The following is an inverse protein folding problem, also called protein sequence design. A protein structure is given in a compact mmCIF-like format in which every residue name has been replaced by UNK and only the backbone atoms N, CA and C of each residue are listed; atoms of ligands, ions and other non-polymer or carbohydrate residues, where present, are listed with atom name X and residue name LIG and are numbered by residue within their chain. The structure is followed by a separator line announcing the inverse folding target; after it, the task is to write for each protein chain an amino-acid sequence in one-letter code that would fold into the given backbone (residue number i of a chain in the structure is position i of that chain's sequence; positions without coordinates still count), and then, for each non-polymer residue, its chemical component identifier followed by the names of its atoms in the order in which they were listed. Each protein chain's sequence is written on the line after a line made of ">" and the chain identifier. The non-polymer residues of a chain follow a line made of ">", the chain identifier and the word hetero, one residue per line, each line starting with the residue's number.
data_IF_092610293828
#
_entry.id   IF_092610293828
#
_cell.length_a   1.000
_cell.length_b   1.000
_cell.length_c   1.000
_cell.angle_alpha   90.00
_cell.angle_beta   90.00
_cell.angle_gamma   90.00
#
_symmetry.space_group_name_H-M   'P 1'
#
loop_
_entity.id
_entity.type
_entity.pdbx_description
1 polymer ?
#
# COMPACT_ATOMS: atom_id res chain seq x y z
N UNK A 1 -28.01 32.41 18.38
CA UNK A 1 -28.39 32.60 17.20
C UNK A 1 -27.27 33.04 16.37
N UNK A 2 -26.78 31.68 16.26
CA UNK A 2 -25.37 31.71 14.97
C UNK A 2 -25.10 30.26 14.93
N UNK A 3 -25.85 29.34 14.39
CA UNK A 3 -25.51 28.27 13.97
C UNK A 3 -23.75 27.92 12.85
N UNK A 4 -23.27 27.37 13.09
CA UNK A 4 -21.73 27.51 12.43
C UNK A 4 -20.70 26.01 12.72
N UNK A 5 -21.24 24.62 12.42
CA UNK A 5 -20.82 23.53 12.18
C UNK A 5 -19.99 22.92 12.01
N UNK A 6 -18.41 22.56 12.88
CA UNK A 6 -17.58 21.64 12.44
C UNK A 6 -17.82 20.78 10.69
N UNK A 7 -16.60 20.95 9.95
CA UNK A 7 -16.47 20.81 9.01
C UNK A 7 -14.98 20.51 8.62
N UNK A 8 -13.78 20.52 9.17
CA UNK A 8 -12.77 20.22 9.04
C UNK A 8 -12.55 18.57 9.81
N UNK A 9 -13.05 17.88 9.08
CA UNK A 9 -12.52 16.38 9.99
C UNK A 9 -13.00 15.28 8.57
N UNK A 10 -12.84 16.19 7.20
CA UNK A 10 -12.43 14.75 6.05
C UNK A 10 -11.16 15.19 5.13
N UNK A 11 -9.81 15.07 5.88
CA UNK A 11 -8.62 14.79 5.26
C UNK A 11 -7.70 14.10 6.59
N UNK A 12 -8.11 13.14 7.02
CA UNK A 12 -7.16 12.23 7.27
C UNK A 12 -7.31 11.03 6.77
N UNK A 13 -7.96 10.79 5.54
CA UNK A 13 -7.93 8.92 4.70
C UNK A 13 -7.04 9.17 3.79
N UNK A 14 -6.13 9.78 3.77
CA UNK A 14 -5.30 9.86 2.78
C UNK A 14 -3.93 9.66 3.21
N UNK A 15 -3.71 9.78 4.75
CA UNK A 15 -1.94 9.59 5.26
C UNK A 15 -1.61 8.69 5.66
N UNK A 16 -2.65 7.87 5.98
CA UNK A 16 -2.96 6.41 6.50
C UNK A 16 -2.92 5.46 5.41
N UNK A 17 -2.96 5.66 4.26
CA UNK A 17 -3.16 4.64 3.22
C UNK A 17 -2.00 4.82 2.98
N UNK A 18 -1.40 5.85 2.51
CA UNK A 18 -0.11 6.37 1.61
C UNK A 18 1.20 5.86 2.97
N UNK A 19 1.19 5.46 3.96
CA UNK A 19 1.83 5.25 5.11
C UNK A 19 2.19 3.66 4.98
N UNK A 20 0.67 3.03 4.82
CA UNK A 20 0.71 1.64 4.96
C UNK A 20 0.81 0.94 3.50
N UNK A 21 0.55 2.17 2.33
CA UNK A 21 1.57 1.75 1.10
C UNK A 21 3.06 1.76 1.30
N UNK A 22 3.76 3.05 1.82
CA UNK A 22 5.60 3.05 2.10
C UNK A 22 5.47 1.87 2.63
N UNK A 23 4.94 1.61 4.40
CA UNK A 23 5.45 0.27 4.45
C UNK A 23 5.66 -1.31 3.47
N UNK A 24 4.49 -1.53 2.80
CA UNK A 24 4.15 -2.76 2.20
C UNK A 24 5.31 -2.74 1.56
N UNK A 25 5.83 -1.41 0.13
CA UNK A 25 6.55 -1.06 -0.66
C UNK A 25 8.00 -1.56 -0.01
N UNK A 26 8.29 -0.40 1.42
CA UNK A 26 9.39 -1.15 2.02
C UNK A 26 9.77 -2.57 2.54
N UNK A 27 9.12 -3.19 2.95
CA UNK A 27 8.96 -4.64 3.31
C UNK A 27 9.20 -5.28 2.13
N UNK A 28 8.24 -5.21 0.93
CA UNK A 28 8.64 -5.89 -0.29
C UNK A 28 10.25 -5.75 -1.06
N UNK A 29 10.59 -3.77 -0.77
CA UNK A 29 11.77 -4.08 -1.45
C UNK A 29 13.23 -5.43 -0.39
N UNK A 30 12.56 -5.38 0.50
CA UNK A 30 13.68 -6.32 0.89
C UNK A 30 13.48 -7.64 1.11
N UNK A 31 11.94 -8.20 0.84
CA UNK A 31 11.86 -9.78 0.49
C UNK A 31 12.53 -9.98 -1.19
N UNK A 32 12.08 -9.08 -1.70
CA UNK A 32 13.13 -8.81 -3.48
C UNK A 32 14.51 -9.20 -3.24
N UNK A 33 15.25 -7.76 -2.37
CA UNK A 33 16.55 -8.26 -2.06
C UNK A 33 16.90 -9.58 -1.78
N UNK A 34 16.13 -10.01 -0.76
CA UNK A 34 16.58 -11.54 -0.29
C UNK A 34 16.55 -13.28 -1.17
N UNK A 35 15.22 -12.90 -1.99
CA UNK A 35 15.11 -14.18 -2.47
C UNK A 35 14.32 -13.89 -3.76
N UNK A 36 14.46 -12.63 -4.67
CA UNK A 36 14.37 -12.14 -6.10
C UNK A 36 12.72 -12.17 -6.26
N UNK A 37 12.36 -11.72 -7.37
CA UNK A 37 11.25 -11.12 -7.68
C UNK A 37 10.81 -12.71 -7.94
N UNK A 38 10.84 -13.43 -8.18
CA UNK A 38 10.48 -15.02 -8.50
C UNK A 38 9.88 -15.60 -7.01
N UNK A 39 11.02 -15.49 -5.68
CA UNK A 39 10.95 -16.03 -5.00
C UNK A 39 9.77 -15.43 -3.52
N UNK A 40 9.77 -13.94 -3.94
CA UNK A 40 8.92 -12.64 -3.60
C UNK A 40 7.62 -13.35 -3.59
N UNK A 41 6.84 -13.62 -2.43
CA UNK A 41 5.26 -13.79 -2.34
C UNK A 41 4.41 -12.87 -1.95
N UNK A 42 3.44 -12.66 -1.86
CA UNK A 42 2.20 -11.67 -1.23
C UNK A 42 2.68 -12.12 -0.05
N UNK A 43 2.10 -12.94 0.74
CA UNK A 43 2.73 -13.48 1.82
C UNK A 43 3.50 -13.28 2.40
N UNK A 44 4.86 -13.89 1.94
CA UNK A 44 6.07 -12.89 2.28
C UNK A 44 6.23 -11.49 2.46
N UNK A 45 5.61 -10.84 1.83
CA UNK A 45 5.39 -9.36 2.45
C UNK A 45 5.47 -8.78 2.97
N UNK A 46 3.47 -9.46 3.00
CA UNK A 46 3.14 -9.13 4.40
C UNK A 46 2.85 -9.55 5.93
N UNK A 47 3.94 -11.00 5.81
CA UNK A 47 4.87 -11.22 6.78
C UNK A 47 6.18 -10.05 7.56
N UNK A 48 6.22 -9.82 6.59
CA UNK A 48 7.96 -9.18 6.68
C UNK A 48 7.23 -7.48 6.96
N UNK A 49 6.05 -7.17 6.29
CA UNK A 49 5.36 -5.87 6.53
C UNK A 49 4.52 -6.02 8.01
N UNK A 50 4.57 -6.67 8.52
CA UNK A 50 3.15 -7.21 9.83
C UNK A 50 1.98 -6.69 9.30
N UNK A 51 1.49 -6.86 8.09
CA UNK A 51 0.17 -6.74 8.13
C UNK A 51 -0.56 -8.11 7.46
N UNK A 52 -2.23 -8.18 7.19
CA UNK A 52 -2.42 -9.36 5.95
C UNK A 52 -2.78 -8.91 5.09
N UNK A 53 -3.34 -10.08 4.29
CA UNK A 53 -4.09 -10.01 2.99
C UNK A 53 -5.02 -9.44 3.09
N UNK A 54 -5.93 -9.34 3.72
CA UNK A 54 -6.97 -8.33 3.72
C UNK A 54 -6.34 -6.86 3.56
N UNK A 55 -5.62 -6.18 4.41
CA UNK A 55 -4.76 -5.16 3.91
C UNK A 55 -4.08 -4.78 2.71
N UNK A 56 -3.33 -6.06 2.26
CA UNK A 56 -2.87 -5.99 0.75
C UNK A 56 -3.27 -5.86 -0.06
N UNK A 57 -4.71 -6.57 -0.12
CA UNK A 57 -5.45 -6.90 -1.12
C UNK A 57 -6.75 -5.24 -1.31
N UNK A 58 -6.52 -4.70 -0.28
CA UNK A 58 -7.29 -3.25 -0.07
C UNK A 58 -6.70 -2.18 -0.22
N UNK A 59 -5.03 -2.58 -0.92
CA UNK A 59 -4.00 -1.33 -1.23
C UNK A 59 -3.31 -1.97 -2.77
N UNK A 60 -3.31 -2.77 -3.38
CA UNK A 60 -2.57 -3.33 -3.85
C UNK A 60 -3.00 -4.77 -4.84
N UNK A 61 -4.42 -4.88 -4.57
CA UNK A 61 -4.94 -5.93 -5.51
C UNK A 61 -3.88 -7.38 -5.41
N UNK A 62 -3.26 -7.07 -6.25
CA UNK A 62 -2.25 -8.05 -6.28
C UNK A 62 -0.44 -8.27 -6.46
N UNK A 63 0.57 -8.81 -6.46
CA UNK A 63 1.94 -9.39 -6.35
C UNK A 63 2.38 -8.31 -7.71
N UNK A 64 1.59 -8.15 -8.55
CA UNK A 64 2.02 -7.10 -9.57
C UNK A 64 1.85 -6.35 -9.41
N UNK A 65 0.39 -6.04 -9.08
CA UNK A 65 0.21 -4.10 -9.38
C UNK A 65 1.72 -3.40 -7.73
N UNK A 66 1.66 -4.66 -6.87
CA UNK A 66 2.52 -4.50 -5.72
C UNK A 66 4.33 -4.05 -6.90
N UNK A 67 4.70 -5.02 -7.43
CA UNK A 67 5.38 -4.81 -8.43
C UNK A 67 6.02 -3.85 -9.13
N UNK A 68 4.42 -3.10 -9.88
CA UNK A 68 4.15 -2.11 -10.64
C UNK A 68 4.65 -0.91 -9.67
N UNK A 69 3.67 -0.87 -8.85
CA UNK A 69 3.98 0.62 -7.87
C UNK A 69 5.60 0.71 -7.19
N UNK A 70 6.12 -0.53 -7.18
CA UNK A 70 7.63 -0.46 -6.69
C UNK A 70 8.42 -0.15 -7.60
N UNK A 71 8.48 -0.46 -8.72
CA UNK A 71 9.05 0.05 -9.97
C UNK A 71 9.34 1.15 -10.65
N UNK A 72 7.74 2.16 -9.57
CA UNK A 72 8.01 3.77 -10.38
C UNK A 72 6.70 3.87 -11.30
N UNK A 73 6.19 2.45 -11.66
CA UNK A 73 5.59 2.50 -12.70
C UNK A 73 3.88 3.35 -12.39
N UNK A 74 3.12 4.62 -13.42
CA UNK A 74 2.82 5.01 -12.95
C UNK A 74 1.45 3.80 -13.26
N UNK A 75 0.46 4.66 -12.00
CA UNK A 75 -1.02 4.51 -12.39
C UNK A 75 -1.39 3.98 -13.62
N UNK A 76 -1.82 2.88 -14.16
CA UNK A 76 -2.46 2.68 -15.41
C UNK A 76 -3.62 3.77 -14.92
N UNK A 77 -4.08 5.14 -16.34
CA UNK A 77 -5.26 5.77 -15.85
C UNK A 77 -6.54 5.12 -15.70
N UNK A 78 -7.23 5.28 -14.48
CA UNK A 78 -8.10 4.85 -14.17
C UNK A 78 -9.04 4.74 -15.59
N UNK A 79 -9.52 3.99 -16.35
CA UNK A 79 -10.11 4.58 -17.26
C UNK A 79 -12.28 3.96 -16.57
#
# INVERSE_FOLDING_TARGET
>A
MGAGTARDTFSQAGLGQAETRSRLLAAAAEVFAEAGLAGASVERIIERAGYTRGAFYGHFGDKNALVVAFLGGTDPPRT
#
